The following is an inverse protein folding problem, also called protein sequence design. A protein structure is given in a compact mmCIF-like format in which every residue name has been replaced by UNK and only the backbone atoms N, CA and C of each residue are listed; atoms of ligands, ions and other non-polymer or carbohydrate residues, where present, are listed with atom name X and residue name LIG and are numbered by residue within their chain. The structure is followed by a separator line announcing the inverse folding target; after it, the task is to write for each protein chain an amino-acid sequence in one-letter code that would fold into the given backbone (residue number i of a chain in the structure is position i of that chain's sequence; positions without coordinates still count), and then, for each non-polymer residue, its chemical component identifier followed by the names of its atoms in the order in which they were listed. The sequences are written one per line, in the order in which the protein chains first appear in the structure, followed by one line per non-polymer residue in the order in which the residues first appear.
data_IF_219292177469
#
_entry.id   IF_219292177469
#
_cell.length_a   1.000
_cell.length_b   1.000
_cell.length_c   1.000
_cell.angle_alpha   90.00
_cell.angle_beta   90.00
_cell.angle_gamma   90.00
#
_symmetry.space_group_name_H-M   'P 1'
#
loop_
_entity.id
_entity.type
_entity.pdbx_description
1 polymer ?
#
# COMPACT_ATOMS: atom_id res chain seq x y z
N UNK A 1 -5.24 -30.66 -26.29
CA UNK A 1 -5.08 -31.69 -25.45
C UNK A 1 -5.46 -32.69 -26.72
N UNK A 2 -4.94 -34.01 -26.45
CA UNK A 2 -3.93 -34.47 -27.48
C UNK A 2 -3.47 -34.93 -28.24
N UNK A 3 -2.49 -33.34 -27.73
CA UNK A 3 -1.54 -33.24 -29.40
C UNK A 3 -0.55 -33.87 -28.28
N UNK A 4 0.49 -34.48 -29.46
CA UNK A 4 2.47 -35.12 -28.82
C UNK A 4 2.79 -33.58 -28.59
N UNK A 5 3.64 -33.37 -27.53
CA UNK A 5 4.73 -32.14 -27.24
C UNK A 5 5.68 -33.02 -26.48
N UNK A 6 7.26 -32.10 -27.04
CA UNK A 6 8.33 -31.94 -26.55
C UNK A 6 8.55 -31.17 -25.39
N UNK A 7 8.88 -31.70 -23.67
CA UNK A 7 8.80 -31.07 -22.50
C UNK A 7 10.37 -29.95 -22.96
N UNK A 8 10.92 -29.10 -22.04
CA UNK A 8 11.86 -28.37 -22.12
C UNK A 8 12.89 -29.17 -21.20
N UNK A 9 12.47 -30.77 -20.84
CA UNK A 9 13.39 -31.60 -20.48
C UNK A 9 13.66 -32.88 -21.27
N UNK A 10 13.29 -32.93 -22.60
CA UNK A 10 12.97 -33.88 -23.86
C UNK A 10 12.80 -35.01 -23.59
N UNK A 11 11.43 -34.28 -22.81
CA UNK A 11 10.43 -35.75 -22.76
C UNK A 11 9.56 -35.23 -23.87
N UNK A 12 8.70 -36.85 -24.78
CA UNK A 12 7.83 -36.90 -25.38
C UNK A 12 7.10 -37.32 -24.30
N UNK A 13 5.53 -36.32 -24.92
CA UNK A 13 4.21 -36.57 -24.05
C UNK A 13 3.34 -36.59 -24.85
N UNK A 14 2.00 -36.64 -24.52
CA UNK A 14 0.56 -36.15 -24.70
C UNK A 14 0.22 -35.02 -24.08
N UNK A 15 0.05 -34.26 -24.02
CA UNK A 15 -0.76 -32.96 -24.01
C UNK A 15 -2.38 -33.47 -23.12
N UNK A 16 -2.62 -34.19 -21.91
CA UNK A 16 -3.55 -34.70 -21.15
C UNK A 16 -4.57 -33.12 -20.57
N UNK A 17 -4.13 -32.37 -19.83
CA UNK A 17 -5.01 -31.26 -20.04
C UNK A 17 -4.15 -29.93 -19.92
N UNK A 18 -5.08 -28.99 -19.77
CA UNK A 18 -4.81 -27.35 -19.74
C UNK A 18 -5.68 -26.43 -18.70
N UNK A 19 -4.90 -25.78 -17.74
CA UNK A 19 -5.40 -25.45 -16.53
C UNK A 19 -5.63 -23.56 -17.13
N UNK A 20 -6.53 -22.90 -16.19
CA UNK A 20 -6.39 -21.13 -16.30
C UNK A 20 -5.12 -20.72 -15.84
N UNK A 21 -4.28 -19.97 -16.17
CA UNK A 21 -3.53 -19.32 -15.82
C UNK A 21 -3.49 -19.29 -13.98
N UNK A 22 -2.62 -19.46 -13.48
CA UNK A 22 -2.42 -18.85 -12.37
C UNK A 22 -0.46 -18.69 -11.61
N UNK A 23 -0.69 -17.89 -10.84
CA UNK A 23 0.61 -17.49 -10.55
C UNK A 23 1.69 -18.45 -9.94
N UNK A 24 2.65 -18.72 -9.69
CA UNK A 24 3.77 -19.84 -9.72
C UNK A 24 4.89 -19.40 -9.11
N UNK A 25 5.50 -17.72 -9.84
CA UNK A 25 6.52 -17.07 -9.46
C UNK A 25 5.99 -15.92 -8.75
N UNK A 26 6.49 -14.55 -8.90
CA UNK A 26 6.57 -13.58 -8.27
C UNK A 26 5.45 -12.65 -8.96
N UNK A 27 4.44 -12.12 -8.70
CA UNK A 27 3.59 -11.21 -9.45
C UNK A 27 4.35 -10.52 -9.61
N UNK A 28 5.71 -9.77 -9.54
CA UNK A 28 6.42 -8.69 -10.71
C UNK A 28 6.57 -9.25 -12.12
N UNK A 29 6.46 -10.91 -12.01
CA UNK A 29 6.69 -11.44 -13.67
C UNK A 29 5.38 -11.80 -13.84
N UNK A 30 5.58 -12.09 -15.61
CA UNK A 30 4.68 -12.27 -16.39
C UNK A 30 4.56 -13.85 -16.03
N UNK A 31 3.08 -14.40 -15.78
CA UNK A 31 2.52 -15.59 -16.21
C UNK A 31 3.26 -16.29 -17.01
N UNK A 32 4.68 -17.29 -17.17
CA UNK A 32 5.37 -17.94 -18.43
C UNK A 32 4.96 -19.20 -18.66
N UNK A 33 4.70 -19.76 -19.78
CA UNK A 33 4.23 -21.38 -20.08
C UNK A 33 4.84 -21.55 -19.20
N UNK A 34 3.84 -22.80 -18.37
CA UNK A 34 4.69 -23.97 -17.24
C UNK A 34 4.19 -24.84 -17.75
N UNK A 35 5.02 -25.76 -18.07
CA UNK A 35 4.21 -27.51 -18.29
C UNK A 35 4.76 -28.10 -17.06
N UNK A 36 3.67 -28.39 -16.82
CA UNK A 36 3.16 -29.41 -15.89
C UNK A 36 3.53 -31.01 -16.25
N UNK A 37 4.37 -31.91 -15.99
CA UNK A 37 5.03 -33.01 -16.38
C UNK A 37 5.33 -33.67 -15.27
N UNK A 38 5.12 -35.21 -15.25
CA UNK A 38 5.26 -36.64 -14.32
C UNK A 38 6.45 -37.08 -15.39
N UNK A 39 7.58 -37.00 -15.24
CA UNK A 39 8.68 -37.58 -15.49
C UNK A 39 8.67 -39.19 -14.86
N UNK A 40 8.63 -40.26 -16.10
CA UNK A 40 8.67 -41.77 -15.74
C UNK A 40 10.10 -42.29 -15.50
N UNK A 41 11.36 -41.80 -15.86
CA UNK A 41 12.67 -41.67 -16.40
C UNK A 41 13.23 -42.29 -14.99
N UNK A 42 13.66 -43.16 -14.51
CA UNK A 42 14.05 -43.29 -13.39
C UNK A 42 15.36 -42.55 -12.86
N UNK A 43 16.14 -42.52 -13.93
CA UNK A 43 17.39 -41.85 -13.70
C UNK A 43 17.39 -40.14 -13.51
N UNK A 44 16.30 -39.81 -14.11
CA UNK A 44 15.60 -38.25 -14.15
C UNK A 44 15.30 -38.43 -12.60
N UNK A 45 14.29 -39.57 -11.67
CA UNK A 45 13.51 -39.01 -11.02
C UNK A 45 14.27 -39.20 -9.52
N UNK A 46 15.61 -39.49 -9.82
CA UNK A 46 16.36 -39.66 -9.08
C UNK A 46 16.88 -38.55 -8.36
N UNK A 47 17.06 -37.46 -9.73
CA UNK A 47 18.13 -36.43 -9.40
C UNK A 47 16.71 -35.29 -9.12
N UNK A 48 15.56 -34.93 -9.67
CA UNK A 48 15.03 -34.36 -9.62
C UNK A 48 13.57 -34.49 -8.28
N UNK A 49 13.02 -35.64 -7.93
CA UNK A 49 12.02 -35.40 -7.11
C UNK A 49 12.61 -35.59 -5.50
N UNK A 50 13.38 -34.68 -5.08
CA UNK A 50 13.40 -34.18 -3.87
C UNK A 50 11.97 -33.79 -2.70
N UNK A 51 11.10 -33.05 -3.59
CA UNK A 51 10.18 -32.11 -2.66
C UNK A 51 9.19 -33.14 -3.40
N UNK A 52 8.18 -33.26 -2.50
CA UNK A 52 6.59 -33.65 -2.71
C UNK A 52 5.83 -32.78 -2.22
N UNK A 53 4.48 -32.53 -2.84
CA UNK A 53 3.65 -31.65 -2.43
C UNK A 53 2.34 -32.26 -1.96
N UNK A 54 2.42 -32.26 -0.89
CA UNK A 54 0.89 -32.97 -0.18
C UNK A 54 -0.20 -31.17 0.22
N UNK A 55 -1.63 -32.25 0.08
CA UNK A 55 -2.54 -31.56 0.48
C UNK A 55 -3.23 -32.24 1.68
N UNK A 56 -3.09 -31.44 2.59
CA UNK A 56 -3.98 -32.23 3.84
C UNK A 56 -4.88 -31.60 3.79
N UNK A 57 -6.06 -32.44 4.48
CA UNK A 57 -7.12 -32.51 5.02
C UNK A 57 -7.71 -31.27 6.03
N UNK A 58 -8.40 -30.97 6.38
CA UNK A 58 -8.44 -30.01 7.59
C UNK A 58 -8.34 -31.00 8.59
N UNK A 59 -8.44 -30.60 9.60
CA UNK A 59 -8.32 -31.29 11.05
C UNK A 59 -7.14 -30.56 12.18
N UNK A 60 -5.89 -31.29 12.78
CA UNK A 60 -5.44 -31.73 14.14
C UNK A 60 -3.61 -31.65 13.12
N UNK A 61 -3.55 -31.10 12.75
CA UNK A 61 -2.15 -30.30 11.80
C UNK A 61 -0.79 -31.37 12.47
N UNK A 62 -0.46 -31.45 13.97
CA UNK A 62 0.60 -31.56 14.57
C UNK A 62 0.29 -33.21 14.42
N UNK A 63 -0.97 -33.86 14.42
CA UNK A 63 -1.31 -35.79 14.46
C UNK A 63 -1.01 -36.04 12.60
N UNK A 64 -1.08 -35.01 11.44
CA UNK A 64 -1.15 -35.62 10.93
C UNK A 64 0.53 -35.39 10.19
N UNK A 65 0.97 -34.14 10.35
CA UNK A 65 2.34 -34.15 10.55
C UNK A 65 3.52 -35.68 10.95
N UNK A 66 3.31 -35.68 12.11
CA UNK A 66 3.42 -37.18 12.71
C UNK A 66 3.51 -38.13 12.18
N UNK A 67 1.74 -38.01 11.67
CA UNK A 67 1.46 -39.90 10.80
C UNK A 67 2.72 -39.65 9.84
N UNK A 68 2.99 -38.52 9.03
CA UNK A 68 3.51 -38.47 7.75
C UNK A 68 5.41 -38.77 8.26
N UNK A 69 5.74 -38.03 9.18
CA UNK A 69 7.15 -38.61 9.54
C UNK A 69 6.97 -39.92 10.09
N UNK A 70 6.27 -40.74 10.60
CA UNK A 70 6.16 -41.83 11.25
C UNK A 70 6.06 -42.96 9.57
N UNK A 71 5.42 -42.75 8.67
CA UNK A 71 5.23 -43.39 7.36
C UNK A 71 7.01 -42.86 6.61
N UNK A 72 7.21 -41.83 6.71
CA UNK A 72 8.31 -41.81 5.64
C UNK A 72 9.37 -42.75 6.25
N UNK A 73 10.12 -42.68 7.82
CA UNK A 73 10.44 -43.71 8.68
C UNK A 73 10.54 -45.01 8.24
N UNK A 74 8.90 -45.62 8.17
CA UNK A 74 8.81 -47.09 7.52
C UNK A 74 9.29 -46.85 6.31
N UNK A 75 9.44 -45.86 5.46
CA UNK A 75 9.58 -46.37 3.40
C UNK A 75 11.15 -45.99 3.91
N UNK A 76 11.81 -45.42 4.51
CA UNK A 76 12.84 -45.00 4.28
C UNK A 76 13.92 -44.78 5.69
N UNK A 77 14.50 -45.31 6.11
CA UNK A 77 15.31 -45.68 7.41
C UNK A 77 16.24 -44.52 7.67
N UNK A 78 16.75 -43.96 6.21
CA UNK A 78 18.02 -43.19 5.90
C UNK A 78 17.63 -41.60 6.16
N UNK A 79 16.11 -41.20 5.35
CA UNK A 79 15.28 -39.81 4.84
C UNK A 79 15.28 -38.73 6.33
N UNK A 80 15.87 -38.03 6.46
CA UNK A 80 15.84 -36.99 7.42
C UNK A 80 14.44 -35.82 6.62
N UNK A 81 12.82 -36.17 7.15
CA UNK A 81 12.16 -35.36 6.64
C UNK A 81 12.19 -34.23 6.94
N UNK A 82 12.35 -32.89 5.84
CA UNK A 82 12.26 -31.58 6.17
C UNK A 82 11.01 -31.16 5.32
N UNK A 83 10.14 -30.57 5.83
CA UNK A 83 9.14 -29.89 5.38
C UNK A 83 9.02 -28.40 5.19
N UNK A 84 8.25 -27.80 4.56
CA UNK A 84 7.65 -26.40 4.50
C UNK A 84 6.19 -26.08 4.30
N UNK A 85 5.93 -25.04 4.52
CA UNK A 85 4.05 -25.14 3.88
C UNK A 85 4.29 -23.98 2.86
N UNK A 86 3.85 -24.16 2.08
CA UNK A 86 3.52 -23.23 1.42
C UNK A 86 3.00 -21.73 1.52
N UNK A 87 2.67 -21.40 2.61
CA UNK A 87 2.07 -20.17 2.81
C UNK A 87 3.78 -19.68 3.16
N UNK A 88 4.64 -20.29 4.12
CA UNK A 88 5.96 -19.56 4.08
C UNK A 88 6.60 -19.60 3.48
N UNK A 89 6.29 -20.34 2.05
CA UNK A 89 7.26 -19.79 0.88
C UNK A 89 6.64 -18.55 0.33
N UNK A 90 5.29 -18.64 0.38
CA UNK A 90 4.82 -17.10 -0.44
C UNK A 90 5.11 -16.34 0.41
N UNK A 91 4.66 -16.59 2.28
CA UNK A 91 5.05 -15.16 2.56
C UNK A 91 6.37 -14.96 2.53
N UNK A 92 7.76 -15.37 1.95
CA UNK A 92 8.98 -15.06 1.76
C UNK A 92 8.73 -14.44 0.06
N UNK A 93 8.35 -14.94 -0.68
CA UNK A 93 7.92 -13.91 -1.87
C UNK A 93 7.36 -12.53 -2.04
N UNK A 94 6.70 -12.51 -0.62
CA UNK A 94 5.55 -10.81 -0.20
C UNK A 94 6.60 -10.47 0.68
N UNK A 95 7.31 -10.47 1.41
CA UNK A 95 7.86 -9.48 2.44
C UNK A 95 8.12 -8.44 2.31
N UNK A 96 9.18 -8.44 1.04
CA UNK A 96 9.79 -7.27 0.47
C UNK A 96 8.70 -5.93 0.31
N UNK A 97 7.39 -6.42 -0.36
CA UNK A 97 6.36 -5.78 -0.41
C UNK A 97 5.39 -4.93 0.73
N UNK A 98 5.57 -6.36 1.61
CA UNK A 98 4.99 -5.80 3.25
C UNK A 98 5.73 -5.08 4.04
N UNK A 99 7.03 -5.45 3.92
CA UNK A 99 7.65 -4.09 4.24
C UNK A 99 8.00 -3.00 3.48
N UNK A 100 8.11 -2.58 2.44
CA UNK A 100 7.88 -1.60 1.48
C UNK A 100 6.32 -0.23 2.15
N UNK A 101 5.45 -1.63 1.50
CA UNK A 101 4.04 -0.93 2.24
C UNK A 101 4.51 -0.21 3.09
N UNK A 102 4.94 -1.29 4.92
CA UNK A 102 5.28 -0.30 5.91
C UNK A 102 5.74 0.96 6.11
N UNK A 103 6.78 0.54 5.35
CA UNK A 103 7.96 1.55 5.11
C UNK A 103 7.18 3.22 4.66
N UNK A 104 6.24 2.71 3.77
CA UNK A 104 5.19 4.05 2.85
C UNK A 104 4.39 4.34 3.50
N UNK A 105 3.99 3.55 4.32
CA UNK A 105 2.72 3.62 5.35
C UNK A 105 3.27 5.10 6.62
N UNK A 106 4.28 4.75 7.50
CA UNK A 106 5.17 5.47 8.31
C UNK A 106 5.43 6.54 7.60
N UNK A 107 5.98 6.68 6.50
CA UNK A 107 6.44 7.75 5.60
C UNK A 107 5.11 8.86 5.60
N UNK A 108 4.48 8.43 4.95
CA UNK A 108 2.96 9.12 5.04
C UNK A 108 2.67 9.92 6.17
N UNK A 109 2.14 9.37 6.90
CA UNK A 109 2.00 9.79 8.27
C UNK A 109 2.46 10.73 8.81
N UNK A 110 4.25 10.40 8.82
CA UNK A 110 4.92 11.70 9.17
C UNK A 110 5.10 12.77 8.16
N UNK A 111 5.13 12.62 6.77
CA UNK A 111 4.46 14.11 6.45
C UNK A 111 3.13 14.32 6.02
N UNK A 112 2.09 13.94 6.13
CA UNK A 112 0.93 14.71 6.72
C UNK A 112 0.99 15.33 8.11
N UNK A 113 2.01 14.34 9.07
CA UNK A 113 2.23 15.09 10.32
C UNK A 113 2.90 16.17 10.14
N UNK A 114 3.57 16.56 9.54
CA UNK A 114 5.05 17.68 9.58
C UNK A 114 4.09 18.27 8.56
N UNK A 115 3.32 18.09 7.81
CA UNK A 115 2.84 19.14 6.89
C UNK A 115 1.62 20.06 7.62
N UNK A 116 0.92 19.22 8.75
CA UNK A 116 -0.18 19.85 9.15
C UNK A 116 1.00 20.68 10.53
N UNK A 117 2.13 20.76 10.78
CA UNK A 117 2.85 21.80 11.88
C UNK A 117 2.99 22.74 11.01
N UNK A 118 3.62 22.37 9.58
CA UNK A 118 3.58 23.57 8.48
C UNK A 118 2.47 24.44 8.44
N UNK A 119 1.43 23.70 8.18
CA UNK A 119 0.36 24.58 7.49
C UNK A 119 -0.21 25.63 9.15
N UNK A 120 0.20 24.72 10.30
CA UNK A 120 -0.36 25.52 11.84
C UNK A 120 0.29 26.82 11.39
N UNK A 121 1.80 26.55 11.05
CA UNK A 121 2.76 27.63 11.88
C UNK A 121 2.35 28.75 10.36
N UNK A 122 1.97 28.13 9.57
CA UNK A 122 1.81 29.44 8.18
C UNK A 122 0.53 29.97 8.96
N UNK A 123 -0.62 29.62 9.61
CA UNK A 123 -1.20 30.10 9.54
C UNK A 123 -1.47 30.67 10.99
N UNK A 124 -0.73 30.68 11.60
CA UNK A 124 -0.23 31.30 12.80
C UNK A 124 0.49 32.51 12.71
N UNK A 125 1.48 32.77 11.72
CA UNK A 125 2.30 33.25 11.20
C UNK A 125 1.30 34.57 10.44
N UNK A 126 0.79 34.01 9.48
CA UNK A 126 -0.21 35.11 8.75
C UNK A 126 -1.34 35.49 10.05
N UNK A 127 -2.10 34.82 10.94
CA UNK A 127 -2.87 35.66 11.48
C UNK A 127 -2.14 37.08 12.81
N UNK A 128 -0.89 37.05 12.96
CA UNK A 128 -0.21 37.78 13.30
C UNK A 128 0.20 38.77 12.52
N UNK A 129 0.65 38.81 11.69
CA UNK A 129 0.45 39.41 10.30
C UNK A 129 -0.41 40.74 9.81
N UNK A 130 -1.54 39.74 9.86
CA UNK A 130 -2.91 40.31 9.54
C UNK A 130 -3.59 41.03 10.88
N UNK A 131 -3.54 40.77 12.37
CA UNK A 131 -4.16 41.39 13.89
C UNK A 131 -4.44 42.48 13.59
N UNK A 132 -4.02 43.69 13.05
CA UNK A 132 -4.51 45.17 12.67
C UNK A 132 -5.40 45.22 11.76
N UNK A 133 -5.68 44.56 10.58
CA UNK A 133 -6.63 44.60 10.04
C UNK A 133 -7.69 43.87 10.19
N UNK A 134 -7.47 42.74 11.46
CA UNK A 134 -8.65 41.89 11.60
C UNK A 134 -9.26 42.91 12.90
N UNK A 135 -8.27 42.89 13.55
CA UNK A 135 -8.76 44.13 15.34
C UNK A 135 -9.57 45.34 14.60
N UNK A 136 -9.37 46.19 13.45
CA UNK A 136 -9.98 47.29 12.70
C UNK A 136 -11.44 46.21 12.54
N UNK A 137 -11.51 45.45 11.55
CA UNK A 137 -12.70 44.96 11.52
C UNK A 137 -13.02 44.39 12.56
N UNK A 138 -13.29 43.87 13.45
CA UNK A 138 -13.66 43.55 14.82
C UNK A 138 -14.38 44.65 15.14
N UNK A 139 -13.40 45.90 15.49
CA UNK A 139 -13.87 47.11 15.76
C UNK A 139 -15.01 48.03 15.44
N UNK A 140 -15.38 47.64 13.75
CA UNK A 140 -16.36 47.47 13.04
C UNK A 140 -17.44 46.83 12.87
N UNK A 141 -17.50 45.49 14.36
CA UNK A 141 -18.31 44.83 14.33
C UNK A 141 -18.85 43.65 12.96
N UNK A 142 -17.33 43.22 12.38
CA UNK A 142 -17.87 41.88 11.98
C UNK A 142 -17.53 41.22 12.97
N UNK A 143 -18.26 40.23 12.54
CA UNK A 143 -18.34 38.57 12.95
C UNK A 143 -17.13 37.38 13.13
N UNK A 144 -16.72 36.67 14.31
CA UNK A 144 -15.59 36.09 14.51
C UNK A 144 -15.49 35.01 13.37
N UNK A 145 -17.07 34.82 12.65
CA UNK A 145 -17.13 33.78 11.74
C UNK A 145 -16.42 34.34 10.06
N UNK A 146 -16.82 35.61 10.17
CA UNK A 146 -16.31 36.16 8.47
C UNK A 146 -14.88 36.31 8.29
N UNK A 147 -14.17 36.87 9.36
CA UNK A 147 -12.73 36.79 9.62
C UNK A 147 -12.46 35.33 9.60
N UNK A 148 -12.70 34.33 10.42
CA UNK A 148 -12.30 33.13 10.32
C UNK A 148 -12.74 32.45 8.41
N UNK A 149 -14.07 32.68 8.19
CA UNK A 149 -13.95 32.12 6.81
C UNK A 149 -12.95 33.20 5.69
N UNK A 150 -12.44 34.45 5.74
CA UNK A 150 -12.11 35.13 5.20
C UNK A 150 -10.70 34.49 4.68
N UNK A 151 -9.77 34.34 6.01
CA UNK A 151 -8.80 33.43 6.67
C UNK A 151 -8.55 32.28 5.85
N UNK A 152 -9.44 31.44 6.25
CA UNK A 152 -9.90 30.05 5.59
C UNK A 152 -9.79 30.04 3.90
N UNK A 153 -10.58 30.61 3.23
CA UNK A 153 -10.56 30.59 2.10
C UNK A 153 -9.45 31.19 0.99
N UNK A 154 -8.72 32.04 2.12
CA UNK A 154 -7.14 32.08 1.45
C UNK A 154 -6.22 30.88 1.39
N UNK A 155 -6.19 30.17 2.39
CA UNK A 155 -5.41 28.94 2.82
C UNK A 155 -6.28 27.32 1.87
N UNK A 156 -7.29 27.62 1.08
CA UNK A 156 -8.19 26.35 0.59
C UNK A 156 -7.51 27.18 -0.73
N UNK A 157 -7.55 28.09 -1.33
CA UNK A 157 -6.51 28.80 -2.45
C UNK A 157 -5.73 27.97 -2.86
N UNK A 158 -4.72 27.98 -2.04
CA UNK A 158 -2.92 27.53 -2.00
C UNK A 158 -3.51 25.88 -2.12
N UNK A 159 -4.18 25.02 -1.36
CA UNK A 159 -4.50 23.98 -1.12
C UNK A 159 -5.16 23.26 -2.54
N UNK A 160 -5.86 23.98 -3.21
CA UNK A 160 -6.54 23.80 -4.65
C UNK A 160 -5.12 23.38 -5.69
N UNK A 161 -4.60 25.00 -5.70
CA UNK A 161 -3.43 25.13 -6.30
C UNK A 161 -2.70 23.60 -6.20
N UNK A 162 -2.48 23.23 -5.05
CA UNK A 162 -1.35 22.21 -4.53
C UNK A 162 -1.91 20.81 -5.13
N UNK A 163 -3.37 20.98 -4.84
CA UNK A 163 -3.91 19.17 -5.18
C UNK A 163 -3.78 19.37 -6.84
N UNK A 164 -4.04 20.68 -7.78
CA UNK A 164 -3.64 20.40 -9.17
C UNK A 164 -2.65 19.74 -9.63
N UNK A 165 -1.66 20.23 -8.61
CA UNK A 165 -0.04 19.62 -9.01
C UNK A 165 0.08 18.27 -8.45
N UNK A 166 -0.47 18.28 -7.61
CA UNK A 166 -0.18 17.03 -6.75
C UNK A 166 -0.64 15.76 -6.96
N UNK A 167 -2.08 15.85 -7.51
CA UNK A 167 -2.68 14.49 -8.24
C UNK A 167 -2.40 14.09 -9.45
N UNK A 168 -2.15 15.20 -10.97
CA UNK A 168 -1.42 14.32 -12.05
C UNK A 168 0.07 13.98 -11.57
N UNK A 169 1.18 14.56 -11.04
CA UNK A 169 2.56 14.10 -10.45
C UNK A 169 2.25 12.60 -10.06
N UNK A 170 1.17 12.40 -8.50
CA UNK A 170 1.02 11.32 -8.19
C UNK A 170 0.62 10.37 -9.13
N UNK A 171 -0.62 10.64 -9.82
CA UNK A 171 -0.39 9.50 -10.65
C UNK A 171 -0.11 8.85 -11.65
N UNK A 172 1.36 10.25 -12.32
CA UNK A 172 2.18 9.78 -13.80
C UNK A 172 3.18 9.15 -12.58
N UNK A 173 3.78 9.21 -11.49
CA UNK A 173 4.61 8.17 -10.64
C UNK A 173 3.89 6.97 -9.90
N UNK A 174 2.90 7.19 -9.74
CA UNK A 174 1.86 5.62 -9.48
C UNK A 174 2.10 4.67 -10.74
N UNK A 175 1.71 5.27 -11.35
CA UNK A 175 1.57 4.42 -12.86
C UNK A 175 2.77 3.70 -13.66
N UNK A 176 3.95 5.21 -13.43
CA UNK A 176 5.28 4.34 -13.56
C UNK A 176 5.93 3.39 -13.05
N UNK A 177 5.68 3.51 -11.24
CA UNK A 177 5.30 2.33 -10.64
C UNK A 177 5.13 0.88 -11.04
N UNK A 178 3.33 0.95 -10.82
CA UNK A 178 2.86 -0.08 -11.63
C UNK A 178 3.03 -0.53 -12.66
N UNK A 179 3.62 -0.13 -13.72
CA UNK A 179 4.23 -0.55 -14.98
C UNK A 179 5.30 -1.27 -14.73
N UNK A 180 6.09 -1.62 -13.59
CA UNK A 180 6.84 -2.81 -13.29
C UNK A 180 6.58 -4.04 -12.58
N UNK A 181 5.11 -4.00 -12.81
CA UNK A 181 4.03 -4.99 -12.58
C UNK A 181 3.45 -5.96 -13.09
N UNK A 182 3.68 -7.04 -13.54
CA UNK A 182 3.07 -8.02 -14.94
C UNK A 182 1.48 -7.40 -14.87
N UNK A 183 1.06 -7.76 -12.94
CA UNK A 183 -0.06 -7.72 -13.11
C UNK A 183 -0.52 -6.16 -11.91
N UNK A 184 -1.01 -5.00 -12.36
CA UNK A 184 -1.52 -4.12 -11.55
C UNK A 184 -2.57 -3.68 -11.82
N UNK A 185 -3.04 -3.09 -10.34
CA UNK A 185 -4.17 -2.66 -10.36
C UNK A 185 -4.57 -1.13 -11.35
N UNK A 186 -5.63 -0.74 -11.65
CA UNK A 186 -5.78 0.37 -12.48
C UNK A 186 -6.33 1.50 -11.87
N UNK A 187 -5.56 2.47 -11.53
CA UNK A 187 -5.73 3.72 -10.15
C UNK A 187 -7.21 3.90 -10.76
N UNK A 188 -7.80 3.79 -9.95
CA UNK A 188 -9.29 4.45 -9.85
C UNK A 188 -9.56 5.91 -9.41
N UNK A 189 -10.25 6.68 -10.21
CA UNK A 189 -10.16 8.31 -10.36
C UNK A 189 -10.63 8.45 -8.64
N UNK A 190 -11.57 7.73 -7.87
CA UNK A 190 -12.55 8.21 -6.87
C UNK A 190 -11.29 7.79 -5.33
N UNK A 191 -9.42 7.57 -5.71
CA UNK A 191 -9.30 7.10 -4.93
C UNK A 191 -8.30 8.44 -4.50
N UNK A 192 -8.59 9.91 -5.92
CA UNK A 192 -8.03 10.93 -5.76
C UNK A 192 -8.62 12.09 -5.06
N UNK A 193 -9.77 11.72 -5.00
CA UNK A 193 -11.29 12.24 -4.93
C UNK A 193 -11.36 12.21 -3.10
N UNK A 194 -10.68 10.89 -2.69
CA UNK A 194 -11.01 10.60 -1.12
C UNK A 194 -9.87 11.08 -0.61
N UNK A 195 -8.53 11.17 -1.42
CA UNK A 195 -7.38 11.73 -0.95
C UNK A 195 -7.57 13.33 -0.89
N UNK A 196 -8.19 14.09 -2.18
CA UNK A 196 -8.67 15.13 -1.90
C UNK A 196 -9.26 15.87 -0.75
N UNK A 197 -10.88 14.92 -0.55
CA UNK A 197 -11.50 15.00 0.52
C UNK A 197 -11.21 14.90 1.78
N UNK A 198 -9.78 14.00 2.35
CA UNK A 198 -9.33 13.89 3.38
C UNK A 198 -8.67 15.15 3.32
N UNK A 199 -7.47 15.86 2.59
CA UNK A 199 -6.51 16.61 2.29
C UNK A 199 -7.86 18.09 2.96
N UNK A 200 -8.86 18.13 2.37
CA UNK A 200 -9.43 19.43 2.38
C UNK A 200 -10.29 19.06 3.81
N UNK A 201 -10.49 18.31 4.22
CA UNK A 201 -10.96 18.15 5.85
C UNK A 201 -10.13 18.15 7.03
N UNK A 202 -8.63 18.06 6.80
CA UNK A 202 -7.56 18.41 7.39
C UNK A 202 -6.92 19.74 7.46
N UNK A 203 -6.72 20.67 6.36
CA UNK A 203 -6.48 21.26 6.26
C UNK A 203 -7.86 22.46 6.89
N UNK A 204 -8.65 22.10 6.75
CA UNK A 204 -10.09 23.22 7.16
C UNK A 204 -9.94 23.02 8.68
N UNK A 205 -9.89 22.06 9.26
CA UNK A 205 -10.19 21.76 10.80
C UNK A 205 -8.56 22.49 11.19
N UNK A 206 -7.84 22.22 10.78
CA UNK A 206 -6.76 23.18 10.99
C UNK A 206 -6.31 24.69 11.20
N UNK A 207 -7.19 24.68 9.84
CA UNK A 207 -7.23 26.35 9.91
C UNK A 207 -8.05 27.24 10.78
N UNK A 208 -9.21 26.57 10.85
CA UNK A 208 -10.52 26.90 11.53
C UNK A 208 -10.03 26.66 13.02
N UNK A 209 -9.60 25.84 13.34
CA UNK A 209 -9.49 25.91 15.07
C UNK A 209 -8.25 27.27 15.12
N UNK A 210 -7.07 27.51 14.66
CA UNK A 210 -6.63 28.63 14.76
C UNK A 210 -6.94 29.93 14.55
N UNK A 211 -8.21 30.20 13.25
CA UNK A 211 -8.43 31.35 12.73
C UNK A 211 -9.61 31.31 14.35
N UNK A 212 -10.66 30.67 14.87
CA UNK A 212 -10.58 30.97 16.20
C UNK A 212 -10.22 30.77 16.94
N UNK A 213 -9.82 30.47 17.59
CA UNK A 213 -8.34 30.69 18.39
C UNK A 213 -8.06 31.77 18.55
N UNK A 214 -7.51 33.02 17.73
CA UNK A 214 -6.96 33.54 17.07
C UNK A 214 -7.83 35.37 17.18
N UNK A 215 -9.12 34.67 16.33
CA UNK A 215 -10.18 35.43 16.70
C UNK A 215 -10.38 36.03 17.93
N UNK A 216 -10.87 35.52 18.78
CA UNK A 216 -11.11 35.15 20.18
C UNK A 216 -10.79 35.92 21.12
N UNK A 217 -9.15 36.36 20.37
CA UNK A 217 -8.08 37.11 21.49
C UNK A 217 -8.56 38.44 21.71
N UNK A 218 -8.76 39.05 22.45
CA UNK A 218 -9.23 40.37 23.49
C UNK A 218 -8.27 41.61 22.52
N UNK A 219 -9.41 42.40 21.96
CA UNK A 219 -8.31 43.30 20.89
C UNK A 219 -7.87 44.25 21.91
N UNK A 220 -8.28 44.11 23.14
CA UNK A 220 -7.47 45.50 24.32
C UNK A 220 -5.92 45.06 24.17
N UNK A 221 -5.62 43.61 23.90
CA UNK A 221 -4.09 43.33 23.90
C UNK A 221 -3.33 43.68 22.50
N UNK A 222 -4.63 43.76 21.47
CA UNK A 222 -3.66 43.43 20.49
C UNK A 222 -3.12 44.94 19.71
N UNK A 223 -3.99 45.89 20.91
CA UNK A 223 -3.69 47.67 20.24
C UNK A 223 -2.52 48.20 21.47
N UNK A 224 -2.20 47.31 22.35
CA UNK A 224 -1.51 47.84 23.62
C UNK A 224 -0.17 47.22 23.19
N UNK A 225 0.24 46.71 22.26
CA UNK A 225 2.06 46.63 22.13
C UNK A 225 1.89 47.61 21.12
N UNK A 226 2.55 48.77 22.17
CA UNK A 226 3.55 49.89 22.11
C UNK A 226 4.34 49.98 23.26
#
# INVERSE_FOLDING_TARGET
IGVKAESYFGQNGEIVGVTENFHFASLQQVIEPLVLEINYDPDFRKLWSRNILLRLTPGDLSEKIKMLEDKMEELSESSIMGYTFIEDNLNKNYKSEKRLKELLWAFAILAIFISCLGLFGLSAFTAELKTKEMGIRKAMGASVASITFMLSKSFLVYVIAALLIALPLGYYFMNSWLQNFAYHISISWWEFVLASILTFTITTISVSYKAIHSGMSNPVDSLRYE
#
